data_IF_746869502324
#
_entry.id   IF_746869502324
#
_cell.length_a   1.000
_cell.length_b   1.000
_cell.length_c   1.000
_cell.angle_alpha   90.00
_cell.angle_beta   90.00
_cell.angle_gamma   90.00
#
_symmetry.space_group_name_H-M   'P 1'
#
loop_
_entity.id
_entity.type
_entity.pdbx_description
1 polymer ?
#
# COMPACT_ATOMS: atom_id res chain seq x y z
N UNK A 1 23.75 84.79 -24.39
CA UNK A 1 25.06 85.63 -23.55
C UNK A 1 24.35 84.41 -21.95
N UNK A 2 25.27 83.00 -21.64
CA UNK A 2 26.99 82.93 -21.57
C UNK A 2 26.75 81.54 -22.04
N UNK A 3 27.77 81.41 -22.80
CA UNK A 3 29.35 81.06 -23.10
C UNK A 3 29.74 79.99 -22.18
N UNK A 4 29.49 78.91 -22.38
CA UNK A 4 31.30 77.67 -22.22
C UNK A 4 30.90 76.64 -23.16
N UNK A 5 31.31 76.46 -23.97
CA UNK A 5 33.02 76.20 -24.88
C UNK A 5 33.23 74.99 -23.82
N UNK A 6 33.73 74.06 -24.83
CA UNK A 6 34.55 72.86 -25.00
C UNK A 6 34.24 71.78 -25.78
N UNK A 7 34.51 71.84 -26.71
CA UNK A 7 35.84 71.25 -27.88
C UNK A 7 36.05 70.01 -27.67
N UNK A 8 36.52 69.31 -28.79
CA UNK A 8 37.50 68.15 -28.81
C UNK A 8 36.83 66.78 -28.98
N UNK A 9 36.61 66.71 -30.08
CA UNK A 9 37.10 65.37 -30.48
C UNK A 9 37.78 64.48 -29.79
N UNK A 10 37.12 63.15 -29.48
CA UNK A 10 37.87 61.74 -29.69
C UNK A 10 37.47 60.40 -30.25
N UNK A 11 36.87 60.95 -31.17
CA UNK A 11 36.73 59.23 -32.00
C UNK A 11 37.77 58.64 -31.85
N UNK A 12 37.71 57.17 -31.52
CA UNK A 12 38.83 56.25 -31.98
C UNK A 12 37.73 55.16 -32.05
N UNK A 13 37.59 54.66 -32.92
CA UNK A 13 37.42 53.14 -33.17
C UNK A 13 36.56 51.80 -32.38
N UNK A 14 35.38 51.55 -33.13
CA UNK A 14 35.20 50.28 -32.71
C UNK A 14 34.23 50.13 -34.02
N UNK A 15 34.98 49.97 -35.66
CA UNK A 15 34.08 49.57 -36.39
C UNK A 15 34.65 47.93 -36.60
N UNK A 16 34.32 46.53 -35.87
CA UNK A 16 34.49 45.80 -36.60
C UNK A 16 33.52 43.93 -35.76
N UNK A 17 33.41 43.71 -36.77
CA UNK A 17 33.04 42.07 -36.59
C UNK A 17 31.56 41.79 -36.37
N UNK A 18 30.69 41.93 -36.74
CA UNK A 18 29.93 40.84 -36.97
C UNK A 18 30.02 39.34 -36.04
N UNK A 19 29.13 38.30 -35.87
CA UNK A 19 29.28 36.95 -35.92
C UNK A 19 29.30 36.74 -34.03
N UNK A 20 28.23 36.72 -34.06
CA UNK A 20 27.47 35.83 -32.79
C UNK A 20 25.95 36.12 -32.26
N UNK A 21 25.37 35.97 -33.15
CA UNK A 21 23.44 35.67 -32.96
C UNK A 21 22.99 35.17 -33.10
N UNK A 22 23.89 33.79 -32.51
CA UNK A 22 23.07 32.88 -32.19
C UNK A 22 23.16 31.51 -31.07
N UNK A 23 22.76 31.82 -30.20
CA UNK A 23 23.37 31.24 -29.11
C UNK A 23 21.80 30.86 -28.27
N UNK A 24 21.05 32.21 -27.82
CA UNK A 24 19.67 32.53 -27.24
C UNK A 24 18.43 31.89 -27.36
N UNK A 25 18.68 30.55 -27.57
CA UNK A 25 17.72 29.67 -27.77
C UNK A 25 17.52 28.13 -27.67
N UNK A 26 18.28 27.81 -26.87
CA UNK A 26 18.11 26.55 -25.95
C UNK A 26 18.39 26.68 -24.24
N UNK A 27 17.33 27.28 -23.41
CA UNK A 27 17.41 27.16 -22.36
C UNK A 27 16.05 27.66 -21.55
N UNK A 28 14.82 27.14 -22.64
CA UNK A 28 13.37 26.77 -21.60
C UNK A 28 13.21 25.30 -22.24
N UNK A 29 12.64 24.33 -21.36
CA UNK A 29 12.48 23.10 -21.14
C UNK A 29 14.06 21.87 -20.84
N UNK A 30 14.51 22.39 -19.86
CA UNK A 30 14.49 21.73 -18.86
C UNK A 30 13.38 21.22 -17.43
N UNK A 31 12.42 20.58 -17.68
CA UNK A 31 11.19 19.97 -17.02
C UNK A 31 12.07 19.57 -15.90
N UNK A 32 12.88 20.10 -14.67
CA UNK A 32 12.90 19.46 -13.85
C UNK A 32 11.69 18.64 -13.09
N UNK A 33 12.69 17.45 -13.23
CA UNK A 33 11.41 16.24 -13.12
C UNK A 33 11.08 16.50 -11.32
N UNK A 34 9.77 16.99 -10.79
CA UNK A 34 9.34 16.80 -9.89
C UNK A 34 9.69 15.66 -8.95
N UNK A 35 10.29 15.49 -7.75
CA UNK A 35 10.92 14.46 -7.30
C UNK A 35 9.86 14.17 -6.25
N UNK A 36 9.00 13.52 -6.69
CA UNK A 36 7.40 12.98 -6.10
C UNK A 36 8.40 12.40 -4.66
N UNK A 37 7.71 12.64 -3.46
CA UNK A 37 8.26 12.43 -2.05
C UNK A 37 8.43 10.92 -2.27
N UNK A 38 9.21 9.41 -1.38
CA UNK A 38 9.14 8.51 -2.27
C UNK A 38 7.61 8.32 -1.47
N UNK A 39 6.79 7.68 -2.54
CA UNK A 39 5.20 7.20 -2.06
C UNK A 39 5.46 6.10 -1.03
N UNK A 40 5.48 6.47 -0.17
CA UNK A 40 5.21 5.64 0.99
C UNK A 40 4.79 4.11 0.73
N UNK A 41 5.50 2.70 0.33
CA UNK A 41 4.56 1.80 0.44
C UNK A 41 4.13 1.38 1.34
N UNK A 42 2.50 1.47 0.20
CA UNK A 42 1.86 1.20 1.94
C UNK A 42 2.07 -0.31 1.85
N UNK A 43 1.38 -0.68 3.35
CA UNK A 43 1.28 -1.75 3.97
C UNK A 43 0.82 -2.73 3.04
N UNK A 44 0.66 -4.33 2.98
CA UNK A 44 0.31 -5.97 2.37
C UNK A 44 -0.24 -5.86 3.40
N UNK A 45 -1.72 -5.29 3.45
CA UNK A 45 -2.75 -6.07 4.49
C UNK A 45 -3.56 -7.32 4.29
N UNK A 46 -3.48 -7.29 2.80
CA UNK A 46 -4.09 -8.72 2.41
C UNK A 46 -3.22 -9.04 0.94
N UNK A 47 -4.15 -10.47 0.83
CA UNK A 47 -3.23 -11.15 -0.34
C UNK A 47 -2.64 -12.39 0.17
N UNK A 48 -1.27 -13.17 -0.65
CA UNK A 48 -0.74 -14.30 -0.18
C UNK A 48 -0.65 -13.95 1.31
N UNK A 49 -0.94 -15.27 1.86
CA UNK A 49 -0.46 -14.60 3.42
C UNK A 49 0.81 -14.99 3.50
N UNK A 50 2.11 -15.17 2.81
CA UNK A 50 3.77 -15.06 2.72
C UNK A 50 4.48 -13.86 2.38
N UNK A 51 2.99 -13.06 1.98
CA UNK A 51 3.93 -11.45 1.73
C UNK A 51 2.80 -10.12 2.67
N UNK A 52 2.16 -10.26 3.32
CA UNK A 52 1.72 -9.72 4.03
C UNK A 52 2.71 -9.13 5.31
N UNK A 53 2.26 -7.60 5.32
CA UNK A 53 3.35 -7.15 6.32
C UNK A 53 2.26 -7.19 7.57
N UNK A 54 3.10 -7.43 9.21
CA UNK A 54 2.71 -7.69 9.87
C UNK A 54 3.39 -7.26 10.76
N UNK A 55 3.07 -6.93 12.38
CA UNK A 55 4.34 -6.54 13.24
C UNK A 55 4.11 -7.93 14.52
N UNK A 56 5.05 -8.61 13.96
CA UNK A 56 6.00 -9.67 14.50
C UNK A 56 6.49 -9.36 16.14
N UNK A 57 6.37 -8.03 16.17
CA UNK A 57 6.74 -7.36 17.78
C UNK A 57 5.94 -8.55 19.17
N UNK A 58 6.51 -8.85 19.77
CA UNK A 58 5.80 -9.17 21.30
C UNK A 58 4.60 -8.28 21.78
N UNK A 59 3.38 -9.08 21.97
CA UNK A 59 2.54 -8.08 22.43
C UNK A 59 2.93 -7.97 24.30
N UNK A 60 2.59 -6.59 24.78
CA UNK A 60 2.79 -6.35 26.22
C UNK A 60 2.24 -7.53 27.31
N UNK A 61 3.31 -7.47 28.25
CA UNK A 61 2.91 -8.72 28.90
C UNK A 61 2.69 -9.91 28.83
N UNK A 62 2.99 -10.33 27.21
CA UNK A 62 2.89 -12.05 27.21
C UNK A 62 4.46 -12.56 26.47
N UNK A 63 4.78 -13.49 26.91
CA UNK A 63 5.78 -14.12 26.55
C UNK A 63 5.79 -15.01 25.05
N UNK A 64 5.31 -15.09 24.33
CA UNK A 64 5.08 -15.87 22.98
C UNK A 64 4.12 -15.17 21.41
N UNK A 65 3.54 -14.35 21.93
CA UNK A 65 1.83 -13.61 21.48
C UNK A 65 2.44 -12.46 21.06
N UNK A 66 2.36 -12.03 19.18
CA UNK A 66 2.55 -11.17 18.77
C UNK A 66 1.77 -10.33 18.42
N UNK A 67 1.89 -8.94 18.26
CA UNK A 67 1.17 -8.16 17.99
C UNK A 67 -0.01 -7.94 16.99
N UNK A 68 0.42 -8.43 15.87
CA UNK A 68 -0.52 -9.31 14.52
C UNK A 68 -0.22 -10.61 14.58
N UNK A 69 -1.30 -11.04 13.65
CA UNK A 69 -1.55 -12.18 12.74
C UNK A 69 -1.46 -12.38 11.52
N UNK A 70 -1.45 -13.20 10.74
CA UNK A 70 -2.38 -13.79 9.74
C UNK A 70 -3.50 -14.30 9.86
N UNK A 71 -4.42 -14.05 9.22
CA UNK A 71 -5.83 -14.43 9.73
C UNK A 71 -6.44 -15.31 8.02
N UNK A 72 -6.24 -16.55 7.89
CA UNK A 72 -6.90 -16.89 6.67
C UNK A 72 -8.37 -16.62 6.36
N UNK A 73 -8.05 -15.97 5.13
CA UNK A 73 -9.93 -16.41 4.61
C UNK A 73 -10.15 -17.05 3.45
N UNK A 74 -10.71 -17.56 3.02
CA UNK A 74 -11.30 -19.05 3.93
C UNK A 74 -10.36 -19.35 4.81
N UNK A 75 -10.53 -19.86 6.31
CA UNK A 75 -9.72 -20.31 7.34
C UNK A 75 -9.02 -21.55 6.28
N UNK A 76 -7.55 -22.03 6.82
CA UNK A 76 -6.61 -22.99 6.44
C UNK A 76 -7.46 -24.10 6.38
N UNK A 77 -8.15 -24.74 7.20
CA UNK A 77 -8.31 -26.38 7.80
C UNK A 77 -9.83 -26.30 6.97
N UNK A 78 -10.35 -25.37 6.47
CA UNK A 78 -11.18 -25.06 5.50
C UNK A 78 -10.47 -26.04 3.57
N UNK A 79 -9.11 -25.58 3.26
CA UNK A 79 -9.25 -25.49 2.12
C UNK A 79 -8.45 -24.52 1.39
N UNK A 80 -8.24 -23.33 2.50
CA UNK A 80 -7.12 -22.00 1.83
C UNK A 80 -6.10 -22.49 2.00
N UNK A 81 -5.11 -23.31 1.18
CA UNK A 81 -3.54 -23.69 0.63
C UNK A 81 -2.70 -23.26 1.65
N UNK A 82 -2.76 -22.86 2.84
CA UNK A 82 -1.60 -22.50 3.72
C UNK A 82 -0.84 -21.34 3.29
N UNK A 83 0.46 -21.33 3.03
CA UNK A 83 0.98 -20.55 2.82
C UNK A 83 0.76 -20.09 0.85
N UNK A 84 -0.05 -20.74 0.81
CA UNK A 84 -0.30 -20.18 -0.68
C UNK A 84 -1.52 -19.73 -1.00
N UNK A 85 -2.25 -19.60 0.57
CA UNK A 85 -3.80 -19.04 1.24
C UNK A 85 -3.51 -17.80 1.01
N UNK A 86 -4.82 -17.09 0.65
CA UNK A 86 -5.11 -15.46 1.23
C UNK A 86 -5.56 -15.25 2.62
N UNK A 87 -4.50 -14.48 3.28
CA UNK A 87 -4.80 -13.98 4.39
C UNK A 87 -5.15 -12.36 4.45
N UNK A 88 -5.58 -12.04 5.41
CA UNK A 88 -4.98 -10.78 6.19
C UNK A 88 -4.91 -10.29 7.34
N UNK A 89 -3.58 -9.66 7.34
CA UNK A 89 -2.97 -8.89 9.15
C UNK A 89 -3.98 -8.65 9.69
N UNK A 90 -4.03 -9.01 10.96
CA UNK A 90 -5.31 -8.36 12.09
C UNK A 90 -4.44 -8.87 13.55
N UNK A 91 -4.90 -7.70 14.48
CA UNK A 91 -4.65 -8.18 15.58
C UNK A 91 -4.50 -9.05 16.20
N UNK A 92 -3.71 -9.80 17.06
CA UNK A 92 -3.90 -10.98 17.32
C UNK A 92 -4.79 -11.25 18.51
N UNK A 93 -5.33 -10.19 19.61
CA UNK A 93 -6.36 -10.06 20.44
C UNK A 93 -8.14 -10.16 19.68
N UNK A 94 -7.85 -9.75 18.31
CA UNK A 94 -9.13 -9.88 17.29
C UNK A 94 -9.53 -11.20 16.65
N UNK A 95 -7.99 -11.49 16.16
CA UNK A 95 -7.88 -13.00 15.55
C UNK A 95 -8.19 -14.14 16.74
N UNK A 96 -8.09 -14.48 17.93
CA UNK A 96 -8.66 -15.13 18.53
C UNK A 96 -10.51 -15.40 18.66
N UNK A 97 -11.11 -13.83 18.80
CA UNK A 97 -12.44 -14.11 18.17
C UNK A 97 -13.23 -14.23 17.14
N UNK A 98 -12.41 -14.80 16.09
CA UNK A 98 -13.06 -15.22 15.04
C UNK A 98 -14.05 -16.24 14.94
N UNK A 99 -14.67 -16.38 14.21
CA UNK A 99 -15.59 -17.51 14.20
C UNK A 99 -15.02 -18.90 13.49
N UNK A 100 -13.63 -19.09 12.92
CA UNK A 100 -12.65 -20.10 12.38
C UNK A 100 -11.35 -20.15 13.38
N UNK A 101 -11.14 -19.27 14.66
CA UNK A 101 -10.49 -19.95 15.72
C UNK A 101 -10.63 -20.90 16.46
N UNK A 102 -9.80 -21.90 16.16
CA UNK A 102 -9.37 -23.46 16.48
C UNK A 102 -10.03 -23.53 18.03
N UNK A 103 -10.16 -22.04 18.84
CA UNK A 103 -10.36 -22.96 20.51
C UNK A 103 -11.50 -21.95 20.99
N UNK A 104 -12.66 -21.85 20.24
CA UNK A 104 -13.86 -21.71 20.35
C UNK A 104 -14.97 -22.46 20.31
N UNK A 105 -16.07 -22.55 20.84
CA UNK A 105 -17.01 -23.22 20.42
C UNK A 105 -17.47 -23.09 19.05
N UNK A 106 -18.18 -24.30 18.43
CA UNK A 106 -18.89 -23.19 17.41
C UNK A 106 -17.37 -23.65 15.89
N UNK A 107 -16.15 -23.19 16.23
CA UNK A 107 -15.32 -23.14 15.26
C UNK A 107 -15.03 -24.48 14.36
N UNK A 108 -15.30 -25.45 14.94
CA UNK A 108 -15.16 -27.01 14.19
C UNK A 108 -16.47 -27.13 12.73
N UNK A 109 -17.30 -26.19 13.24
CA UNK A 109 -18.71 -26.50 12.64
C UNK A 109 -18.84 -25.03 11.94
N UNK A 110 -17.94 -23.94 11.82
CA UNK A 110 -17.76 -22.65 11.16
C UNK A 110 -16.83 -23.39 9.89
N UNK A 111 -15.22 -24.16 10.27
CA UNK A 111 -14.58 -24.39 9.32
C UNK A 111 -15.02 -25.70 8.27
N UNK A 112 -15.72 -26.72 8.66
CA UNK A 112 -16.76 -27.52 8.33
C UNK A 112 -17.96 -27.11 7.32
N UNK A 113 -18.40 -25.98 7.52
CA UNK A 113 -19.05 -24.82 6.51
C UNK A 113 -18.69 -24.55 5.03
N UNK A 114 -17.33 -23.63 5.52
CA UNK A 114 -16.26 -23.28 4.87
C UNK A 114 -16.09 -24.12 4.18
N UNK A 115 -15.77 -25.40 4.15
CA UNK A 115 -15.07 -26.44 3.42
C UNK A 115 -15.96 -27.25 2.59
N UNK A 116 -17.59 -27.24 3.01
CA UNK A 116 -18.36 -28.19 2.16
C UNK A 116 -18.78 -26.86 1.04
N UNK A 117 -18.48 -25.32 1.19
CA UNK A 117 -18.84 -24.47 0.06
C UNK A 117 -17.49 -24.81 -0.97
N UNK A 118 -16.55 -24.49 -0.11
CA UNK A 118 -15.05 -24.61 -1.19
C UNK A 118 -14.97 -26.17 -1.92
N UNK A 119 -15.62 -26.95 -1.28
CA UNK A 119 -15.87 -28.27 -2.25
C UNK A 119 -16.86 -28.26 -3.18
N UNK A 120 -17.60 -27.58 -3.13
CA UNK A 120 -19.17 -27.22 -4.07
C UNK A 120 -18.81 -26.38 -4.95
N UNK A 121 -17.20 -25.63 -4.97
CA UNK A 121 -17.14 -24.81 -5.92
C UNK A 121 -17.19 -23.02 -5.34
N UNK A 122 -17.94 -23.04 -4.06
CA UNK A 122 -18.48 -22.27 -3.79
C UNK A 122 -17.25 -21.19 -3.19
N UNK A 123 -15.94 -21.04 -3.79
CA UNK A 123 -15.17 -20.28 -2.65
C UNK A 123 -15.12 -18.78 -2.05
N UNK A 124 -16.31 -18.32 -3.13
CA UNK A 124 -16.63 -16.98 -2.66
C UNK A 124 -17.66 -16.53 -1.46
N UNK A 125 -18.80 -17.65 -1.64
CA UNK A 125 -19.33 -17.70 -0.35
C UNK A 125 -18.51 -18.11 0.97
N UNK A 126 -17.82 -19.00 1.02
CA UNK A 126 -16.82 -19.50 1.69
C UNK A 126 -16.05 -18.10 2.50
N UNK A 127 -15.24 -17.40 1.66
CA UNK A 127 -14.87 -16.31 1.92
C UNK A 127 -15.05 -15.13 2.55
N UNK A 128 -16.77 -14.87 1.97
CA UNK A 128 -17.65 -13.77 2.36
C UNK A 128 -18.67 -14.03 3.53
N UNK A 129 -18.02 -15.64 4.50
CA UNK A 129 -18.78 -15.81 5.88
C UNK A 129 -17.43 -14.96 6.62
N UNK A 130 -16.04 -15.29 6.72
CA UNK A 130 -15.64 -14.74 7.01
C UNK A 130 -15.35 -13.01 7.10
N UNK A 131 -15.75 -11.92 5.76
CA UNK A 131 -16.06 -10.91 5.79
C UNK A 131 -17.18 -10.99 6.57
N UNK A 132 -18.12 -11.42 6.75
CA UNK A 132 -19.51 -10.70 7.48
C UNK A 132 -18.97 -11.26 9.07
N UNK A 133 -18.60 -12.43 9.78
CA UNK A 133 -17.80 -12.71 11.49
C UNK A 133 -16.80 -11.37 11.50
N UNK A 134 -15.74 -10.63 10.46
CA UNK A 134 -15.08 -10.11 10.97
C UNK A 134 -15.76 -8.21 11.17
N UNK A 135 -16.73 -8.69 10.45
CA UNK A 135 -17.41 -7.02 10.07
C UNK A 135 -18.43 -6.88 11.27
N UNK A 136 -18.91 -8.36 11.72
CA UNK A 136 -19.90 -8.26 13.02
C UNK A 136 -19.61 -7.78 13.97
N UNK A 137 -18.26 -8.32 14.11
CA UNK A 137 -16.98 -8.24 15.34
C UNK A 137 -16.57 -7.12 15.50
N UNK A 138 -15.88 -6.48 14.48
CA UNK A 138 -14.95 -5.37 14.26
C UNK A 138 -15.61 -4.39 13.90
N UNK A 139 -16.56 -3.98 12.64
CA UNK A 139 -16.75 -3.19 12.15
C UNK A 139 -16.47 -2.92 10.98
N UNK A 140 -15.57 -1.48 10.09
CA UNK A 140 -15.20 -1.39 9.23
C UNK A 140 -13.49 -1.61 9.54
N UNK A 141 -12.74 -1.86 10.81
CA UNK A 141 -11.27 -2.09 11.11
C UNK A 141 -10.50 -2.55 10.10
N UNK A 142 -10.70 -3.76 9.49
CA UNK A 142 -10.25 -4.52 8.47
C UNK A 142 -10.47 -4.24 7.11
N UNK A 143 -11.57 -3.24 6.66
CA UNK A 143 -12.17 -3.11 5.45
C UNK A 143 -10.72 -2.90 4.61
N UNK A 144 -9.99 -1.97 4.66
CA UNK A 144 -8.29 -2.00 3.76
C UNK A 144 -7.82 -3.45 3.71
N UNK A 145 -8.01 -3.93 4.73
CA UNK A 145 -7.05 -5.71 4.16
C UNK A 145 -8.11 -6.63 3.56
N UNK A 146 -9.45 -6.41 3.90
CA UNK A 146 -10.21 -7.34 3.25
C UNK A 146 -10.04 -6.68 1.89
N UNK A 147 -10.33 -5.07 1.29
CA UNK A 147 -10.50 -5.39 0.03
C UNK A 147 -9.07 -5.99 -0.90
N UNK A 148 -8.16 -5.41 -0.59
CA UNK A 148 -6.62 -5.87 -0.53
C UNK A 148 -6.77 -7.27 -0.88
N UNK A 149 -7.59 -8.19 -0.27
CA UNK A 149 -7.08 -9.69 -0.40
C UNK A 149 -8.68 -9.88 -1.51
N UNK A 150 -9.10 -9.40 -1.33
CA UNK A 150 -10.41 -9.40 -2.38
C UNK A 150 -9.93 -8.93 -3.83
N UNK A 151 -8.87 -8.18 -4.25
CA UNK A 151 -8.57 -7.68 -5.20
C UNK A 151 -7.43 -9.23 -5.34
N UNK A 152 -6.98 -9.54 -4.70
CA UNK A 152 -5.69 -10.61 -4.64
C UNK A 152 -6.28 -11.95 -5.15
N UNK A 153 -7.95 -11.93 -5.21
CA UNK A 153 -8.72 -13.32 -5.84
C UNK A 153 -9.14 -13.37 -7.15
N UNK A 154 -9.08 -11.90 -7.52
CA UNK A 154 -9.78 -11.68 -8.87
C UNK A 154 -8.64 -12.55 -10.02
#
# INVERSE_FOLDING_TARGET
>A
MDKADDVADIAKAADKLDDAADAAKALDKAKVPKLEPPIKKEKRLGGAHKDLDFDSSIATGKKRETIEQHHHMPCQAAGNKGGNGGAITMETSDHKKTASWDNISGAKMYQERQRTLIEQGKFREAFEMDIQDIREKFGDKYDEAIKQLEEWYK
#
